data_IF_833772526666
#
_entry.id   IF_833772526666
#
_cell.length_a   1.000
_cell.length_b   1.000
_cell.length_c   1.000
_cell.angle_alpha   90.00
_cell.angle_beta   90.00
_cell.angle_gamma   90.00
#
_symmetry.space_group_name_H-M   'P 1'
#
loop_
_entity.id
_entity.type
_entity.pdbx_description
1 polymer ?
#
# COMPACT_ATOMS: atom_id res chain seq x y z
N UNK A 1 -7.38 -33.92 -42.44
CA UNK A 1 -7.89 -34.60 -40.88
C UNK A 1 -6.60 -34.09 -39.93
N UNK A 2 -6.30 -33.32 -39.77
CA UNK A 2 -5.07 -32.38 -38.76
C UNK A 2 -5.32 -32.41 -37.24
N UNK A 3 -4.57 -33.02 -36.54
CA UNK A 3 -4.12 -33.39 -35.70
C UNK A 3 -3.69 -31.96 -34.96
N UNK A 4 -4.12 -31.15 -34.42
CA UNK A 4 -3.67 -30.01 -33.54
C UNK A 4 -2.95 -30.72 -32.64
N UNK A 5 -1.32 -30.40 -32.62
CA UNK A 5 -1.20 -30.78 -31.71
C UNK A 5 -1.03 -30.21 -30.65
N UNK A 6 -1.81 -30.37 -29.38
CA UNK A 6 -1.97 -29.40 -28.45
C UNK A 6 -0.92 -29.46 -27.27
N UNK A 7 -0.20 -28.37 -27.62
CA UNK A 7 1.19 -28.45 -26.46
C UNK A 7 0.84 -28.99 -24.95
N UNK A 8 1.05 -29.41 -24.81
CA UNK A 8 0.98 -30.22 -23.16
C UNK A 8 1.37 -28.97 -22.15
N UNK A 9 0.87 -28.41 -20.90
CA UNK A 9 1.44 -26.93 -20.46
C UNK A 9 2.28 -27.89 -19.94
N UNK A 10 3.89 -27.55 -19.62
CA UNK A 10 5.01 -27.99 -18.48
C UNK A 10 4.50 -27.44 -17.57
N UNK A 11 4.20 -27.91 -16.83
CA UNK A 11 4.00 -27.71 -15.36
C UNK A 11 5.75 -27.46 -14.54
N UNK A 12 5.27 -25.77 -14.45
CA UNK A 12 6.79 -25.15 -13.65
C UNK A 12 7.42 -25.96 -12.01
N UNK A 13 8.22 -26.36 -11.73
CA UNK A 13 8.02 -27.19 -10.86
C UNK A 13 8.14 -26.25 -9.46
N UNK A 14 7.01 -26.58 -8.52
CA UNK A 14 6.77 -26.27 -7.47
C UNK A 14 8.27 -25.53 -6.97
N UNK A 15 8.00 -23.81 -6.84
CA UNK A 15 8.95 -23.10 -6.43
C UNK A 15 9.19 -23.36 -4.87
N UNK A 16 10.70 -23.86 -4.29
CA UNK A 16 11.09 -23.94 -2.94
C UNK A 16 10.34 -22.98 -1.96
N UNK A 17 10.29 -23.15 -0.61
CA UNK A 17 9.61 -22.35 0.24
C UNK A 17 10.21 -20.87 0.67
N UNK A 18 11.72 -21.00 0.67
CA UNK A 18 12.64 -20.11 0.76
C UNK A 18 12.38 -18.70 -0.21
N UNK A 19 11.77 -19.35 -1.64
CA UNK A 19 11.91 -18.31 -2.59
C UNK A 19 10.41 -17.56 -2.39
N UNK A 20 10.07 -17.98 -1.35
CA UNK A 20 8.47 -16.98 -0.88
C UNK A 20 8.56 -15.83 -0.22
N UNK A 21 9.79 -15.88 0.52
CA UNK A 21 10.84 -14.20 1.39
C UNK A 21 11.69 -13.90 0.73
N UNK A 22 12.17 -14.03 -0.45
CA UNK A 22 13.30 -13.13 -1.48
C UNK A 22 12.24 -11.78 -1.80
N UNK A 23 12.47 -10.65 -1.56
CA UNK A 23 12.16 -9.67 -1.96
C UNK A 23 11.96 -9.65 -3.78
N UNK A 24 11.33 -9.28 -4.38
CA UNK A 24 11.14 -8.76 -5.90
C UNK A 24 12.21 -8.11 -6.52
N UNK A 25 13.12 -7.26 -5.87
CA UNK A 25 13.91 -7.04 -6.66
C UNK A 25 14.97 -8.01 -6.07
N UNK A 26 15.60 -8.47 -5.75
CA UNK A 26 16.55 -9.47 -5.59
C UNK A 26 15.83 -10.30 -6.97
N UNK A 27 15.10 -10.81 -7.27
CA UNK A 27 14.60 -11.75 -8.17
C UNK A 27 14.75 -11.37 -9.50
N UNK A 28 14.24 -9.78 -9.56
CA UNK A 28 14.99 -9.35 -10.75
C UNK A 28 16.17 -8.49 -11.48
N UNK A 29 16.46 -8.16 -10.62
CA UNK A 29 18.55 -8.31 -10.57
C UNK A 29 19.08 -9.34 -11.10
N UNK A 30 18.72 -10.43 -10.70
CA UNK A 30 19.07 -11.82 -11.26
C UNK A 30 18.25 -12.48 -12.22
N UNK A 31 16.85 -12.14 -12.70
CA UNK A 31 16.60 -12.21 -13.78
C UNK A 31 16.92 -11.37 -15.18
N UNK A 32 17.91 -10.74 -14.69
CA UNK A 32 18.49 -9.46 -16.18
C UNK A 32 17.31 -8.08 -16.05
N UNK A 33 18.27 -7.04 -15.38
CA UNK A 33 17.90 -5.82 -15.27
C UNK A 33 18.93 -4.45 -15.95
N UNK A 34 17.78 -4.27 -17.37
CA UNK A 34 18.72 -3.64 -18.53
C UNK A 34 18.55 -2.25 -18.12
N UNK A 35 19.08 -1.19 -19.02
CA UNK A 35 19.21 -0.16 -19.07
C UNK A 35 17.63 0.43 -19.81
N UNK A 36 16.81 0.07 -20.23
CA UNK A 36 15.81 0.04 -20.82
C UNK A 36 14.84 0.24 -19.99
N UNK A 37 14.77 -1.10 -19.46
CA UNK A 37 13.65 -1.40 -18.38
C UNK A 37 14.23 -0.02 -17.07
N UNK A 38 15.55 0.40 -16.48
CA UNK A 38 15.49 1.58 -15.68
C UNK A 38 15.23 2.66 -16.19
N UNK A 39 15.23 3.27 -16.58
CA UNK A 39 14.65 4.35 -17.82
C UNK A 39 12.89 4.20 -17.72
N UNK A 40 12.28 3.21 -17.95
CA UNK A 40 10.82 3.02 -17.84
C UNK A 40 10.30 3.50 -16.52
N UNK A 41 11.29 2.47 -15.57
CA UNK A 41 10.54 2.53 -14.22
C UNK A 41 11.54 3.51 -13.52
N UNK A 42 12.21 4.76 -14.16
CA UNK A 42 12.68 5.79 -13.54
C UNK A 42 11.53 6.74 -13.97
N UNK A 43 11.08 6.91 -14.69
CA UNK A 43 10.08 7.79 -15.70
C UNK A 43 8.53 7.48 -15.08
N UNK A 44 8.62 5.97 -15.11
CA UNK A 44 7.33 5.61 -14.12
C UNK A 44 6.80 5.90 -13.11
N UNK A 45 8.24 5.71 -11.81
CA UNK A 45 8.63 6.20 -10.45
C UNK A 45 8.72 7.31 -10.49
N UNK A 46 9.24 8.42 -11.22
CA UNK A 46 8.74 9.90 -10.98
C UNK A 46 7.51 10.77 -11.51
N UNK A 47 6.80 9.96 -12.23
CA UNK A 47 4.91 10.62 -11.98
C UNK A 47 4.52 9.90 -11.20
N UNK A 48 4.77 8.81 -10.66
CA UNK A 48 4.05 8.37 -9.14
C UNK A 48 4.54 9.33 -8.00
N UNK A 49 6.27 9.81 -7.77
CA UNK A 49 6.19 10.46 -6.96
C UNK A 49 5.51 11.75 -7.02
N UNK A 50 5.51 12.20 -8.35
CA UNK A 50 4.78 13.67 -8.56
C UNK A 50 3.20 13.70 -7.95
N UNK A 51 2.45 13.05 -8.13
CA UNK A 51 1.22 12.34 -7.31
C UNK A 51 1.30 11.64 -6.47
N UNK A 52 2.07 11.46 -5.65
CA UNK A 52 2.43 10.48 -4.09
C UNK A 52 2.55 11.68 -2.93
N UNK A 53 3.48 12.99 -3.51
CA UNK A 53 3.76 14.05 -2.92
C UNK A 53 2.58 14.54 -2.46
N UNK A 54 1.51 15.43 -3.00
CA UNK A 54 0.86 16.11 -2.17
C UNK A 54 -0.51 15.20 -1.55
N UNK A 55 -0.57 13.97 -1.74
CA UNK A 55 -1.61 12.57 -1.19
C UNK A 55 -0.99 12.67 -0.24
N UNK A 56 0.09 12.40 0.26
CA UNK A 56 0.62 11.95 1.32
C UNK A 56 0.88 12.86 2.82
N UNK A 57 1.04 14.32 1.70
CA UNK A 57 0.76 15.11 3.21
C UNK A 57 -0.88 15.45 3.53
N UNK A 58 -1.64 15.12 2.53
CA UNK A 58 -2.84 15.61 2.43
C UNK A 58 -3.69 14.77 3.46
N UNK A 59 -2.77 13.10 3.20
CA UNK A 59 -3.51 12.31 4.30
C UNK A 59 -2.88 11.80 5.81
N UNK A 60 -1.60 12.85 5.83
CA UNK A 60 -0.64 12.96 6.64
C UNK A 60 -1.83 14.20 7.94
N UNK A 61 -2.37 15.36 7.51
CA UNK A 61 -3.69 16.31 7.79
C UNK A 61 -4.90 15.39 8.40
N UNK A 62 -5.10 14.54 7.13
CA UNK A 62 -6.63 14.30 7.86
C UNK A 62 -6.34 13.10 8.71
N UNK A 63 -5.17 12.27 8.77
CA UNK A 63 -4.79 11.40 10.07
C UNK A 63 -4.72 12.51 11.69
N UNK A 64 -4.56 13.38 11.51
CA UNK A 64 -4.25 14.76 12.82
C UNK A 64 -2.94 15.10 12.85
N UNK A 65 -1.70 14.71 11.71
CA UNK A 65 -0.81 14.13 11.55
C UNK A 65 0.38 15.34 11.02
N UNK A 66 1.23 16.20 11.19
CA UNK A 66 2.14 16.69 10.27
C UNK A 66 2.00 16.41 9.10
N UNK A 67 1.99 17.78 8.05
CA UNK A 67 2.52 17.37 6.64
C UNK A 67 3.97 16.19 6.50
N UNK A 68 4.27 17.07 6.92
CA UNK A 68 6.43 16.20 7.18
C UNK A 68 5.61 14.71 7.48
N UNK A 69 5.28 14.79 8.56
CA UNK A 69 5.22 13.26 8.81
C UNK A 69 4.74 12.26 7.87
N UNK A 70 3.28 12.83 7.24
CA UNK A 70 2.81 11.90 6.00
C UNK A 70 3.83 12.08 4.76
N UNK A 71 4.70 12.84 4.88
CA UNK A 71 5.82 12.99 3.56
C UNK A 71 6.60 11.90 4.16
N UNK A 72 7.50 11.88 5.11
CA UNK A 72 8.45 10.90 5.74
C UNK A 72 8.06 9.65 5.78
N UNK A 73 6.89 9.22 6.10
CA UNK A 73 5.91 7.93 6.04
C UNK A 73 6.04 7.78 4.58
N UNK A 74 5.59 8.20 3.65
CA UNK A 74 5.75 8.25 2.27
C UNK A 74 6.77 7.89 1.45
N UNK A 75 8.05 8.55 2.05
CA UNK A 75 9.44 8.13 1.47
C UNK A 75 10.04 7.00 2.08
N UNK A 76 9.87 6.98 3.62
CA UNK A 76 10.48 5.64 4.42
C UNK A 76 9.45 4.12 3.57
N UNK A 77 8.03 3.98 4.27
CA UNK A 77 7.31 3.23 3.80
C UNK A 77 7.89 2.87 2.31
N UNK A 78 7.71 3.52 1.40
CA UNK A 78 7.92 3.74 -0.21
C UNK A 78 8.77 3.06 -0.69
N UNK A 79 10.14 3.38 -0.11
CA UNK A 79 11.53 2.84 -0.01
C UNK A 79 11.90 1.45 0.85
N UNK A 80 11.14 1.00 1.71
CA UNK A 80 11.42 -0.44 2.28
C UNK A 80 9.96 -1.64 2.00
N UNK A 81 8.84 -0.87 1.56
CA UNK A 81 7.90 -1.83 0.85
C UNK A 81 8.42 -2.29 -0.64
N UNK A 82 9.25 -1.29 -1.40
CA UNK A 82 9.92 -2.04 -2.80
C UNK A 82 11.17 -2.44 -2.70
N UNK A 83 11.85 -2.41 -1.19
CA UNK A 83 13.02 -2.30 -1.37
C UNK A 83 12.80 -4.40 -1.03
N UNK A 84 12.07 -4.71 -0.12
CA UNK A 84 11.32 -5.57 0.80
C UNK A 84 10.20 -6.63 0.39
N UNK A 85 9.34 -5.76 -0.84
CA UNK A 85 7.72 -6.60 -1.46
C UNK A 85 8.26 -7.15 -2.31
N UNK A 86 7.02 -8.07 -2.24
CA UNK A 86 6.76 -9.36 -3.68
C UNK A 86 6.20 -9.16 -4.87
N UNK A 87 6.23 -7.42 -5.10
CA UNK A 87 5.76 -7.35 -6.10
C UNK A 87 6.68 -6.36 -6.82
N UNK A 88 6.46 -6.23 -8.48
CA UNK A 88 7.31 -5.44 -9.18
C UNK A 88 6.77 -4.01 -9.09
N UNK A 89 5.17 -3.83 -8.99
CA UNK A 89 4.51 -2.34 -9.45
C UNK A 89 3.86 -1.95 -7.46
N UNK A 90 4.37 -2.42 -6.58
CA UNK A 90 3.74 -1.90 -5.72
C UNK A 90 4.65 -0.68 -4.88
N UNK A 91 3.51 0.37 -4.80
CA UNK A 91 3.85 1.65 -4.12
C UNK A 91 3.53 1.59 -2.87
N UNK A 92 4.53 1.92 -1.92
CA UNK A 92 4.10 2.16 -0.67
C UNK A 92 3.66 3.31 0.14
N UNK A 93 3.22 3.52 1.04
CA UNK A 93 3.04 5.06 1.45
C UNK A 93 1.81 4.81 2.28
N UNK A 94 1.54 6.07 3.11
CA UNK A 94 0.54 6.44 3.89
C UNK A 94 -0.93 5.79 2.92
N UNK A 95 -1.80 5.48 3.53
CA UNK A 95 -3.47 5.05 3.09
C UNK A 95 -4.35 5.32 3.38
N UNK A 96 -5.35 5.87 2.75
CA UNK A 96 -6.74 6.43 3.08
C UNK A 96 -7.28 5.42 3.75
N UNK A 97 -7.27 4.49 3.80
CA UNK A 97 -8.47 3.16 4.54
C UNK A 97 -7.85 3.09 6.12
N UNK A 98 -6.47 3.76 6.07
CA UNK A 98 -5.95 3.93 7.80
C UNK A 98 -6.24 5.26 8.41
N UNK A 99 -6.42 6.64 8.06
CA UNK A 99 -6.70 7.89 7.97
C UNK A 99 -7.57 7.98 9.50
N UNK A 100 -8.62 7.60 9.43
CA UNK A 100 -9.83 7.50 10.36
C UNK A 100 -9.34 6.53 11.69
N UNK A 101 -8.67 5.58 11.27
CA UNK A 101 -7.59 4.85 12.40
C UNK A 101 -7.14 5.70 13.02
N UNK A 102 -5.73 6.26 12.38
CA UNK A 102 -4.79 6.75 12.99
C UNK A 102 -5.08 8.03 13.65
N UNK A 103 -6.05 8.77 12.99
CA UNK A 103 -6.47 10.23 13.48
C UNK A 103 -7.15 9.48 14.71
N UNK A 104 -8.43 8.62 15.33
CA UNK A 104 -8.60 8.18 16.41
C UNK A 104 -7.35 7.90 17.41
N UNK A 105 -6.68 6.84 17.09
CA UNK A 105 -4.89 6.55 17.94
C UNK A 105 -4.54 7.54 18.51
N UNK A 106 -4.51 9.00 17.65
CA UNK A 106 -3.55 10.12 17.58
C UNK A 106 -4.69 10.90 19.08
N UNK A 107 -5.98 11.04 18.62
CA UNK A 107 -6.62 11.66 19.56
C UNK A 107 -7.12 11.07 20.52
N UNK A 108 -6.95 9.45 21.02
CA UNK A 108 -6.81 9.34 22.28
C UNK A 108 -5.70 8.89 22.99
N UNK A 109 -4.74 8.77 22.17
CA UNK A 109 -3.54 8.30 22.98
C UNK A 109 -2.44 8.82 22.25
N UNK A 110 -2.56 9.92 21.89
CA UNK A 110 -1.34 11.01 21.13
C UNK A 110 -0.03 10.41 20.45
N UNK A 111 0.85 10.90 19.99
CA UNK A 111 1.92 10.06 19.07
C UNK A 111 2.45 9.25 19.55
N UNK A 112 2.81 9.16 20.76
CA UNK A 112 3.31 8.00 22.27
C UNK A 112 2.61 6.49 21.87
N UNK A 113 1.19 6.70 21.67
CA UNK A 113 0.36 5.58 21.50
C UNK A 113 0.34 5.18 20.08
N UNK A 114 0.10 6.18 19.15
CA UNK A 114 0.41 6.09 17.53
C UNK A 114 1.60 5.08 17.63
N UNK A 115 2.76 5.03 18.29
CA UNK A 115 4.07 4.75 17.54
C UNK A 115 4.09 3.35 18.41
N UNK A 116 3.31 2.83 19.60
CA UNK A 116 3.27 1.93 19.68
C UNK A 116 2.32 0.84 19.20
N UNK A 117 1.33 1.21 18.93
CA UNK A 117 0.08 0.92 18.01
C UNK A 117 0.93 0.35 16.64
N UNK A 118 1.44 0.94 15.70
CA UNK A 118 2.21 0.70 14.86
C UNK A 118 3.10 -0.34 15.00
N UNK A 119 4.20 -0.17 16.28
CA UNK A 119 4.93 -1.65 16.60
C UNK A 119 4.32 -2.45 16.58
N UNK A 120 3.37 -2.80 17.73
CA UNK A 120 2.35 -3.86 17.38
C UNK A 120 1.77 -4.28 16.39
N UNK A 121 1.55 -3.38 15.82
CA UNK A 121 1.02 -3.48 14.14
C UNK A 121 1.48 -4.75 13.40
N UNK A 122 3.10 -3.81 13.17
CA UNK A 122 4.31 -4.45 12.60
C UNK A 122 4.58 -5.64 13.18
N UNK A 123 4.79 -6.17 14.64
CA UNK A 123 5.05 -7.18 15.01
C UNK A 123 3.61 -8.66 14.70
N UNK A 124 2.47 -8.03 14.70
CA UNK A 124 1.50 -8.72 14.39
C UNK A 124 1.36 -8.95 12.93
N UNK A 125 1.89 -8.46 12.09
CA UNK A 125 2.25 -8.63 10.91
C UNK A 125 3.52 -9.17 10.36
N UNK A 126 4.34 -9.42 10.51
CA UNK A 126 5.37 -10.37 11.05
C UNK A 126 5.09 -11.89 11.28
N UNK A 127 4.99 -11.90 12.35
CA UNK A 127 3.69 -13.08 12.86
C UNK A 127 2.95 -13.47 11.70
N UNK A 128 1.90 -12.80 11.49
CA UNK A 128 0.90 -13.44 10.27
C UNK A 128 1.77 -13.63 9.32
N UNK A 129 3.11 -13.01 8.99
CA UNK A 129 3.76 -13.57 7.38
C UNK A 129 4.28 -14.70 7.85
N UNK A 130 5.04 -15.18 8.65
CA UNK A 130 5.26 -16.62 9.13
C UNK A 130 4.12 -17.46 9.50
N UNK A 131 3.12 -17.24 9.73
CA UNK A 131 2.39 -18.59 9.55
C UNK A 131 1.29 -18.41 8.57
N UNK A 132 2.21 -17.87 7.45
CA UNK A 132 1.24 -17.81 5.95
C UNK A 132 0.09 -17.26 5.81
N UNK A 133 -0.51 -16.64 7.15
CA UNK A 133 -2.01 -16.07 6.89
C UNK A 133 -2.33 -15.11 6.36
N UNK A 134 -1.38 -14.84 5.23
CA UNK A 134 -1.76 -14.21 3.72
C UNK A 134 -1.98 -14.99 2.92
N UNK A 135 -2.37 -15.94 2.64
CA UNK A 135 -2.72 -16.95 1.80
C UNK A 135 -4.76 -16.99 2.43
N UNK A 136 -4.84 -16.61 3.46
CA UNK A 136 -6.39 -16.16 3.97
C UNK A 136 -6.92 -15.15 2.94
N UNK A 137 -6.15 -13.97 2.31
CA UNK A 137 -6.69 -13.12 1.69
C UNK A 137 -7.41 -13.58 0.67
N UNK A 138 -6.95 -14.68 -0.11
CA UNK A 138 -7.36 -15.64 -1.02
C UNK A 138 -9.33 -16.04 -0.90
N UNK A 139 -9.59 -15.92 -0.01
CA UNK A 139 -11.28 -16.80 0.55
C UNK A 139 -11.97 -15.58 0.86
N UNK A 140 -11.59 -14.03 0.94
CA UNK A 140 -12.27 -12.70 0.62
C UNK A 140 -13.50 -12.78 -0.48
N UNK A 141 -14.36 -12.77 0.36
CA UNK A 141 -15.43 -12.42 -1.29
C UNK A 141 -15.28 -11.06 -2.26
N UNK A 142 -15.25 -11.47 -3.12
CA UNK A 142 -15.29 -9.93 -4.38
C UNK A 142 -15.84 -8.83 -3.58
N UNK A 143 -17.10 -9.63 -2.73
CA UNK A 143 -18.05 -8.15 -2.76
C UNK A 143 -17.73 -7.33 -1.72
N UNK A 144 -17.27 -8.10 -0.83
CA UNK A 144 -16.07 -7.39 0.07
C UNK A 144 -14.84 -6.59 -0.15
N UNK A 145 -14.59 -7.10 -1.09
CA UNK A 145 -13.20 -5.92 -1.38
C UNK A 145 -13.64 -4.78 -2.12
N UNK A 146 -14.44 -5.09 -3.19
CA UNK A 146 -15.42 -3.74 -3.72
C UNK A 146 -16.34 -2.94 -2.74
N UNK A 147 -16.83 -3.58 -2.05
CA UNK A 147 -17.53 -2.85 -0.87
C UNK A 147 -16.41 -2.12 -0.18
N UNK A 148 -15.88 -2.28 0.56
CA UNK A 148 -14.75 -1.60 1.01
C UNK A 148 -14.05 -0.48 0.07
N UNK A 149 -13.45 -0.93 -0.92
CA UNK A 149 -12.79 -0.20 -1.41
C UNK A 149 -13.83 1.09 -2.32
N UNK A 150 -15.43 1.04 -2.23
CA UNK A 150 -16.36 1.84 -2.51
C UNK A 150 -15.94 2.70 -1.42
N UNK A 151 -16.47 2.31 -0.39
CA UNK A 151 -16.50 2.85 1.08
C UNK A 151 -15.16 3.99 1.25
N UNK A 152 -13.94 3.61 0.80
CA UNK A 152 -13.11 4.70 0.92
C UNK A 152 -13.16 5.40 0.10
N UNK A 153 -13.59 5.20 -1.64
CA UNK A 153 -13.60 6.16 -2.30
C UNK A 153 -14.86 7.18 -1.60
N UNK A 154 -15.93 6.56 -0.89
CA UNK A 154 -17.14 7.82 -0.74
C UNK A 154 -16.29 8.46 0.58
N UNK A 155 -15.43 7.96 1.18
CA UNK A 155 -14.84 8.50 2.87
C UNK A 155 -13.62 9.89 1.93
N UNK A 156 -12.67 9.61 0.87
CA UNK A 156 -12.21 10.66 0.57
C UNK A 156 -13.18 11.76 -0.52
N UNK A 157 -13.67 11.08 -1.18
CA UNK A 157 -14.76 11.91 -2.02
C UNK A 157 -15.25 12.72 -1.31
N UNK A 158 -16.02 12.71 -0.14
CA UNK A 158 -16.66 13.21 0.75
C UNK A 158 -15.88 14.62 1.77
N UNK A 159 -14.50 13.79 1.96
CA UNK A 159 -13.52 14.55 2.61
C UNK A 159 -12.74 15.96 1.73
N UNK A 160 -13.58 15.70 0.51
CA UNK A 160 -12.68 16.87 -0.64
C UNK A 160 -13.81 17.86 -0.91
N UNK A 161 -14.81 17.52 -0.16
CA UNK A 161 -16.42 18.55 -0.63
C UNK A 161 -16.52 20.22 -0.18
N UNK A 162 -15.64 19.59 1.17
CA UNK A 162 -15.52 21.66 1.74
C UNK A 162 -14.81 21.94 1.28
N UNK A 163 -13.47 21.82 0.82
CA UNK A 163 -12.58 22.37 -0.18
C UNK A 163 -12.93 22.74 -1.52
N UNK A 164 -13.48 21.92 -2.17
CA UNK A 164 -14.65 22.03 -3.43
C UNK A 164 -15.73 23.18 -3.42
N UNK A 165 -16.10 23.21 -2.47
CA UNK A 165 -16.99 24.15 -2.33
C UNK A 165 -16.44 25.46 -1.22
N UNK A 166 -15.74 25.30 -1.10
CA UNK A 166 -14.48 26.84 -0.41
C UNK A 166 -15.11 27.01 1.12
N UNK A 167 -15.92 25.71 1.42
CA UNK A 167 -16.75 26.14 2.72
C UNK A 167 -15.80 26.31 3.98
N UNK A 168 -15.69 27.46 4.95
CA UNK A 168 -15.20 27.91 5.97
C UNK A 168 -15.65 26.54 7.30
N UNK A 169 -15.57 25.40 7.18
CA UNK A 169 -16.10 24.68 8.15
C UNK A 169 -14.76 24.54 8.88
N UNK A 170 -14.49 24.56 10.11
CA UNK A 170 -13.28 25.13 10.86
C UNK A 170 -12.73 23.79 11.89
N UNK A 171 -14.01 22.51 11.98
CA UNK A 171 -13.82 21.48 12.32
C UNK A 171 -14.64 20.46 11.30
N UNK A 172 -13.85 19.54 10.47
CA UNK A 172 -14.94 18.33 9.77
C UNK A 172 -14.36 17.31 10.85
N UNK A 173 -15.23 16.84 11.44
CA UNK A 173 -15.05 15.18 12.21
C UNK A 173 -15.22 13.80 11.72
N UNK A 174 -13.36 13.71 11.80
CA UNK A 174 -12.71 12.75 11.07
C UNK A 174 -13.76 11.15 10.78
N UNK A 175 -15.25 11.09 11.40
CA UNK A 175 -16.22 10.22 11.75
C UNK A 175 -17.02 10.33 10.32
N UNK A 176 -16.67 10.74 9.33
CA UNK A 176 -17.58 11.28 7.69
C UNK A 176 -16.53 11.38 6.94
#
# INVERSE_FOLDING_TARGET
>A
MDRHDAAVPVRKPPTPAWIQFTPKLISVLREGYDLSKFRADAVAGLTVAIVALPLAMALGIASGASPDKGLITAVVAGFLISALGGSRVQIGGPTGAFVVVIFNVIARHGYDGLLVATLLAGVILIAAGLFRLGQIIKFIPHPVVTGFTAGIAVIIASSQVKDFLGLAINKVPAEF
#
